data_IF_918594920838
#
_entry.id   IF_918594920838
#
_cell.length_a   1.000
_cell.length_b   1.000
_cell.length_c   1.000
_cell.angle_alpha   90.00
_cell.angle_beta   90.00
_cell.angle_gamma   90.00
#
_symmetry.space_group_name_H-M   'P 1'
#
loop_
_entity.id
_entity.type
_entity.pdbx_description
1 polymer ?
#
# COMPACT_ATOMS: atom_id res chain seq x y z
N UNK A 1 -22.03 -45.25 -46.59
CA UNK A 1 -22.67 -44.07 -45.56
C UNK A 1 -21.70 -42.89 -45.86
N UNK A 2 -22.57 -41.71 -46.51
CA UNK A 2 -21.80 -40.77 -46.37
C UNK A 2 -22.56 -39.73 -44.93
N UNK A 3 -21.58 -39.39 -43.72
CA UNK A 3 -22.05 -38.46 -43.11
C UNK A 3 -22.37 -36.94 -43.67
N UNK A 4 -23.58 -36.93 -43.79
CA UNK A 4 -23.79 -35.59 -43.75
C UNK A 4 -23.86 -34.37 -43.19
N UNK A 5 -23.20 -33.52 -43.26
CA UNK A 5 -22.80 -32.94 -41.78
C UNK A 5 -23.74 -31.54 -41.57
N UNK A 6 -23.94 -31.23 -40.26
CA UNK A 6 -24.81 -30.21 -40.02
C UNK A 6 -25.41 -29.44 -40.27
N UNK A 7 -26.19 -28.89 -41.31
CA UNK A 7 -26.69 -28.11 -42.47
C UNK A 7 -26.13 -26.39 -42.26
N UNK A 8 -25.48 -25.45 -43.01
CA UNK A 8 -24.81 -24.04 -42.96
C UNK A 8 -25.48 -23.56 -42.29
N UNK A 9 -26.80 -23.61 -42.02
CA UNK A 9 -27.82 -22.44 -41.42
C UNK A 9 -27.52 -23.09 -39.73
N UNK A 10 -27.46 -23.94 -39.47
CA UNK A 10 -27.21 -23.92 -38.09
C UNK A 10 -25.74 -23.55 -37.53
N UNK A 11 -25.17 -23.53 -38.27
CA UNK A 11 -23.82 -22.45 -37.58
C UNK A 11 -23.85 -20.88 -37.75
N UNK A 12 -24.38 -20.45 -38.51
CA UNK A 12 -24.65 -18.91 -39.05
C UNK A 12 -25.28 -18.59 -37.56
N UNK A 13 -26.33 -19.36 -37.36
CA UNK A 13 -27.33 -18.88 -36.02
C UNK A 13 -26.60 -19.25 -34.71
N UNK A 14 -26.13 -20.31 -34.74
CA UNK A 14 -25.38 -20.47 -33.20
C UNK A 14 -23.78 -19.43 -33.36
N UNK A 15 -23.20 -19.25 -34.48
CA UNK A 15 -22.07 -17.88 -34.55
C UNK A 15 -22.68 -16.71 -34.10
N UNK A 16 -23.86 -16.15 -34.52
CA UNK A 16 -24.67 -15.06 -34.32
C UNK A 16 -24.95 -15.21 -32.63
N UNK A 17 -25.71 -16.41 -32.18
CA UNK A 17 -26.26 -15.97 -31.23
C UNK A 17 -25.29 -15.72 -29.68
N UNK A 18 -23.74 -16.63 -30.09
CA UNK A 18 -22.85 -16.24 -29.28
C UNK A 18 -22.42 -14.90 -29.25
N UNK A 19 -22.22 -14.53 -31.02
CA UNK A 19 -21.62 -13.07 -30.53
C UNK A 19 -22.74 -12.30 -29.85
N UNK A 20 -23.97 -12.37 -30.11
CA UNK A 20 -24.89 -12.05 -29.42
C UNK A 20 -24.68 -11.94 -28.20
N UNK A 21 -24.57 -13.20 -27.33
CA UNK A 21 -24.51 -12.79 -25.43
C UNK A 21 -23.36 -12.55 -25.14
N UNK A 22 -21.91 -12.76 -26.57
CA UNK A 22 -21.22 -11.84 -26.05
C UNK A 22 -20.84 -10.48 -25.84
N UNK A 23 -21.58 -9.70 -26.38
CA UNK A 23 -21.90 -8.57 -27.08
C UNK A 23 -23.13 -7.94 -25.47
N UNK A 24 -23.71 -8.67 -25.24
CA UNK A 24 -25.04 -8.54 -23.99
C UNK A 24 -23.76 -8.60 -22.77
N UNK A 25 -22.94 -9.73 -22.73
CA UNK A 25 -21.93 -9.56 -21.80
C UNK A 25 -21.29 -8.64 -21.51
N UNK A 26 -20.34 -8.35 -22.54
CA UNK A 26 -19.50 -6.92 -22.40
C UNK A 26 -20.28 -5.62 -22.13
N UNK A 27 -21.64 -5.32 -23.00
CA UNK A 27 -22.02 -4.31 -22.49
C UNK A 27 -22.55 -4.40 -20.87
N UNK A 28 -23.37 -5.46 -20.14
CA UNK A 28 -23.36 -5.33 -19.46
C UNK A 28 -22.28 -5.40 -17.92
N UNK A 29 -20.77 -5.62 -18.37
CA UNK A 29 -19.78 -5.39 -17.70
C UNK A 29 -19.07 -3.97 -17.68
N UNK A 30 -19.60 -3.45 -19.13
CA UNK A 30 -19.21 -2.02 -19.18
C UNK A 30 -20.25 -1.00 -18.10
N UNK A 31 -21.38 -1.69 -18.04
CA UNK A 31 -22.43 -0.98 -17.08
C UNK A 31 -22.22 -1.33 -16.16
N UNK A 32 -21.27 -2.33 -15.98
CA UNK A 32 -20.96 -2.20 -14.32
C UNK A 32 -20.16 -1.37 -13.72
N UNK A 33 -19.08 -1.59 -14.30
CA UNK A 33 -17.53 -0.81 -14.50
C UNK A 33 -18.28 0.72 -14.21
N UNK A 34 -18.86 1.32 -15.00
CA UNK A 34 -19.72 2.74 -15.08
C UNK A 34 -20.00 2.85 -13.40
N UNK A 35 -20.78 2.22 -12.93
CA UNK A 35 -21.87 2.27 -12.10
C UNK A 35 -20.98 2.14 -10.62
N UNK A 36 -19.85 1.33 -10.73
CA UNK A 36 -18.71 1.08 -9.87
C UNK A 36 -17.55 2.46 -9.84
N UNK A 37 -17.54 3.09 -10.88
CA UNK A 37 -16.66 4.41 -10.92
C UNK A 37 -17.41 5.47 -11.01
N UNK A 38 -19.04 5.82 -11.05
CA UNK A 38 -19.48 6.63 -10.54
C UNK A 38 -19.61 6.69 -8.81
N UNK A 39 -19.59 5.47 -8.13
CA UNK A 39 -19.75 5.40 -6.93
C UNK A 39 -18.86 5.60 -6.36
N UNK A 40 -17.84 5.54 -6.96
CA UNK A 40 -16.53 5.65 -6.02
C UNK A 40 -15.93 7.05 -6.34
N UNK A 41 -16.55 8.01 -7.25
CA UNK A 41 -16.01 9.45 -7.38
C UNK A 41 -17.56 10.21 -6.79
N UNK A 42 -18.24 9.45 -6.39
CA UNK A 42 -19.26 9.89 -5.45
C UNK A 42 -18.80 10.45 -3.96
N UNK A 43 -18.04 9.23 -3.89
CA UNK A 43 -17.13 8.80 -2.51
C UNK A 43 -15.87 9.61 -1.78
N UNK A 44 -15.81 9.70 -2.87
CA UNK A 44 -14.41 10.59 -3.43
C UNK A 44 -15.02 12.15 -2.74
N UNK A 45 -15.33 12.36 -3.55
CA UNK A 45 -16.09 13.76 -3.76
C UNK A 45 -16.76 13.99 -2.04
N UNK A 46 -17.74 13.22 -1.77
CA UNK A 46 -18.18 13.30 -0.02
C UNK A 46 -16.80 13.51 1.00
N UNK A 47 -15.98 12.51 0.67
CA UNK A 47 -14.58 12.82 1.75
C UNK A 47 -13.87 14.17 1.47
N UNK A 48 -13.92 14.50 0.09
CA UNK A 48 -12.68 15.67 0.07
C UNK A 48 -14.03 16.76 0.68
N UNK A 49 -15.44 16.98 0.18
CA UNK A 49 -16.26 17.64 1.18
C UNK A 49 -16.30 18.05 2.31
N UNK A 50 -16.02 16.26 3.45
CA UNK A 50 -15.89 16.32 4.77
C UNK A 50 -14.30 16.87 4.96
N UNK A 51 -13.60 16.59 4.72
CA UNK A 51 -11.95 17.24 4.61
C UNK A 51 -11.97 18.62 4.58
N UNK A 52 -12.70 19.14 3.35
CA UNK A 52 -12.59 20.75 3.61
C UNK A 52 -13.03 21.56 4.16
N UNK A 53 -14.14 21.11 4.76
CA UNK A 53 -15.27 21.28 5.91
C UNK A 53 -14.52 21.25 7.47
N UNK A 54 -14.00 19.53 7.68
CA UNK A 54 -13.65 19.39 8.96
C UNK A 54 -12.32 19.95 9.44
N UNK A 55 -11.43 19.53 8.26
CA UNK A 55 -9.66 20.13 8.53
C UNK A 55 -9.22 21.25 7.73
N UNK A 56 -10.35 22.13 7.15
CA UNK A 56 -9.99 23.54 6.83
C UNK A 56 -9.18 23.27 5.17
N UNK A 57 -8.69 22.25 5.02
CA UNK A 57 -7.82 21.92 4.34
C UNK A 57 -8.03 20.78 2.91
N UNK A 58 -8.03 19.92 2.16
CA UNK A 58 -7.20 19.11 1.51
C UNK A 58 -5.78 18.89 0.62
N UNK A 59 -5.05 19.71 1.36
CA UNK A 59 -3.22 19.39 1.36
C UNK A 59 -2.91 19.01 2.65
N UNK A 60 -1.49 19.35 3.15
CA UNK A 60 -0.93 18.57 3.82
C UNK A 60 -1.42 18.13 5.01
N UNK A 61 -1.65 17.63 6.03
CA UNK A 61 -1.68 17.71 7.55
C UNK A 61 -0.43 16.61 8.19
N UNK A 62 -0.40 16.98 9.06
CA UNK A 62 0.95 16.44 10.07
C UNK A 62 0.09 15.60 11.46
N UNK A 63 -0.19 14.53 11.78
CA UNK A 63 -0.60 13.98 12.66
C UNK A 63 0.46 13.32 13.81
N UNK A 64 0.67 13.30 14.91
CA UNK A 64 1.10 12.76 15.59
C UNK A 64 0.93 10.76 15.96
N UNK A 65 1.74 9.80 15.51
CA UNK A 65 0.74 8.53 16.15
C UNK A 65 1.42 8.39 17.40
N UNK A 66 0.03 8.06 18.09
CA UNK A 66 -0.21 7.66 19.54
C UNK A 66 0.61 6.72 20.16
N UNK A 67 1.21 6.81 20.96
CA UNK A 67 1.76 5.70 21.82
C UNK A 67 1.76 4.56 21.61
N UNK A 68 0.33 4.26 22.24
CA UNK A 68 -0.50 3.18 22.12
C UNK A 68 -0.46 2.42 20.86
N UNK A 69 -0.31 2.73 19.60
CA UNK A 69 -0.51 2.19 18.54
C UNK A 69 1.18 1.88 17.84
N UNK A 70 2.12 2.18 18.54
CA UNK A 70 4.00 1.98 18.71
C UNK A 70 4.17 0.92 19.56
N UNK A 71 5.35 0.37 18.57
CA UNK A 71 5.79 -1.26 19.14
C UNK A 71 6.07 -0.89 20.70
N UNK A 72 6.60 -1.55 21.48
CA UNK A 72 6.93 -1.82 23.00
C UNK A 72 8.17 -0.61 22.81
N UNK A 73 8.97 -1.25 22.24
CA UNK A 73 10.47 -0.85 21.81
C UNK A 73 10.65 0.64 21.51
N UNK A 74 9.73 1.26 21.25
CA UNK A 74 9.47 2.36 20.51
C UNK A 74 8.64 3.36 21.23
N UNK A 75 7.85 3.41 22.20
CA UNK A 75 6.73 3.91 23.12
C UNK A 75 6.94 5.08 23.64
N UNK A 76 8.53 5.38 23.48
CA UNK A 76 9.30 6.60 23.71
C UNK A 76 9.54 7.40 22.81
N UNK A 77 9.37 6.71 21.64
CA UNK A 77 9.56 7.56 19.77
C UNK A 77 8.49 8.87 19.76
N UNK A 78 8.54 9.61 19.14
CA UNK A 78 7.34 10.45 18.94
C UNK A 78 8.01 10.66 17.54
N UNK A 79 6.85 10.08 16.83
CA UNK A 79 6.81 10.13 14.90
C UNK A 79 5.42 10.89 14.91
N UNK A 80 5.51 11.68 13.34
CA UNK A 80 4.56 12.37 13.17
C UNK A 80 4.58 11.98 11.58
N UNK A 81 3.50 11.35 11.03
CA UNK A 81 2.97 11.29 9.89
C UNK A 81 2.77 12.44 9.31
N UNK A 82 3.14 13.14 7.87
CA UNK A 82 2.28 13.65 6.82
C UNK A 82 1.42 13.09 5.81
N UNK A 83 0.46 13.71 5.74
CA UNK A 83 -0.57 13.08 4.54
C UNK A 83 -1.06 14.25 4.04
N UNK A 84 -1.00 13.60 2.28
CA UNK A 84 -1.60 14.90 1.69
C UNK A 84 -3.36 14.26 1.74
N UNK A 85 -4.22 14.66 1.98
CA UNK A 85 -5.52 14.71 2.52
C UNK A 85 -6.23 14.27 1.05
N UNK A 86 -6.28 15.27 0.03
CA UNK A 86 -6.34 14.79 -1.30
C UNK A 86 -6.03 13.68 -2.07
N UNK A 87 -4.72 13.31 -1.41
CA UNK A 87 -4.03 12.32 -2.10
C UNK A 87 -4.18 10.97 -1.25
N UNK A 88 -4.35 10.88 0.02
CA UNK A 88 -5.01 10.08 0.76
C UNK A 88 -6.28 9.52 0.36
N UNK A 89 -7.44 9.89 0.37
CA UNK A 89 -8.80 9.92 -0.18
C UNK A 89 -8.49 9.40 -1.10
N UNK A 90 -7.77 9.96 -2.20
CA UNK A 90 -8.05 8.56 -3.94
C UNK A 90 -7.05 7.55 -3.36
N UNK A 91 -6.14 7.52 -2.89
CA UNK A 91 -5.37 6.31 -2.19
C UNK A 91 -6.21 4.92 -2.14
N UNK A 92 -6.89 5.29 -1.03
CA UNK A 92 -8.15 4.71 -0.32
C UNK A 92 -8.92 4.22 -1.36
N UNK A 93 -9.16 5.08 -2.18
CA UNK A 93 -10.46 4.36 -3.19
C UNK A 93 -9.74 3.82 -4.49
N UNK A 94 -8.29 3.83 -5.05
CA UNK A 94 -7.81 3.76 -6.36
C UNK A 94 -7.32 1.80 -5.80
N UNK A 95 -7.92 1.40 -7.54
CA UNK A 95 -7.04 -0.15 -7.38
C UNK A 95 -5.62 0.25 -7.18
N UNK A 96 -5.19 -1.23 -7.11
CA UNK A 96 -3.62 -1.57 -6.99
C UNK A 96 -2.65 -1.32 -7.35
N UNK A 97 -2.72 -0.84 -8.95
CA UNK A 97 -2.48 -0.43 -10.00
C UNK A 97 -1.94 1.07 -10.17
N UNK A 98 -3.03 2.23 -9.20
CA UNK A 98 -2.99 2.96 -9.07
C UNK A 98 -2.76 3.87 -8.01
N UNK A 99 -2.88 3.21 -6.62
CA UNK A 99 -2.24 3.70 -5.47
C UNK A 99 -0.77 4.22 -5.30
N UNK A 100 0.05 3.45 -6.12
CA UNK A 100 1.16 4.20 -6.16
C UNK A 100 1.26 5.68 -6.43
N UNK A 101 0.85 6.24 -7.63
CA UNK A 101 0.84 7.91 -7.68
C UNK A 101 -0.01 8.55 -6.57
N UNK A 102 -0.57 7.90 -6.08
CA UNK A 102 -1.46 8.87 -4.50
C UNK A 102 -0.69 8.43 -2.97
N UNK A 103 0.22 7.89 -3.39
CA UNK A 103 0.66 7.63 -1.89
C UNK A 103 1.72 8.56 -1.65
N UNK A 104 1.19 9.37 -0.19
CA UNK A 104 1.37 10.21 -0.01
C UNK A 104 2.41 10.37 1.95
N UNK A 105 2.06 9.08 2.41
CA UNK A 105 2.58 9.20 3.78
C UNK A 105 4.09 9.70 3.81
N UNK A 106 4.39 10.01 4.98
CA UNK A 106 5.87 11.02 5.20
C UNK A 106 6.14 10.52 6.55
N UNK A 107 7.25 9.90 7.30
CA UNK A 107 7.33 9.68 8.17
C UNK A 107 8.30 10.23 9.18
N UNK A 108 8.91 11.03 9.78
CA UNK A 108 9.11 12.09 10.34
C UNK A 108 9.33 11.60 12.29
N UNK A 109 10.40 11.28 12.54
CA UNK A 109 11.13 11.03 13.70
C UNK A 109 11.13 12.63 14.32
N UNK A 110 10.60 12.74 15.22
CA UNK A 110 10.81 14.25 16.24
C UNK A 110 12.11 13.91 17.36
N UNK A 111 13.48 13.63 16.57
CA UNK A 111 14.98 14.12 17.52
C UNK A 111 15.10 13.12 18.46
N UNK A 112 14.48 12.29 18.96
CA UNK A 112 14.69 11.37 19.92
C UNK A 112 15.28 9.94 19.59
N UNK A 113 15.39 10.07 18.02
CA UNK A 113 16.23 8.51 17.72
C UNK A 113 17.19 7.84 18.33
N UNK A 114 18.10 9.00 18.54
CA UNK A 114 18.98 8.76 19.59
C UNK A 114 19.41 8.11 20.87
N UNK A 115 18.00 8.57 21.52
CA UNK A 115 17.55 8.10 22.98
C UNK A 115 17.00 6.50 22.49
N UNK A 116 16.31 6.80 21.88
CA UNK A 116 15.25 5.20 21.50
C UNK A 116 16.15 4.26 20.72
N UNK A 117 17.61 4.30 20.21
CA UNK A 117 18.21 3.67 19.28
C UNK A 117 19.89 3.43 20.84
N UNK A 118 19.63 3.93 21.35
CA UNK A 118 21.32 4.52 21.93
C UNK A 118 22.32 4.37 20.93
N UNK A 119 22.38 5.73 20.61
CA UNK A 119 23.01 5.96 19.24
C UNK A 119 23.46 6.98 19.07
N UNK A 120 25.38 7.79 19.06
CA UNK A 120 25.45 9.04 18.77
C UNK A 120 24.36 9.93 17.61
N UNK A 121 24.59 10.83 17.47
CA UNK A 121 23.79 11.90 16.43
C UNK A 121 23.99 11.40 15.59
N UNK A 122 25.35 12.02 15.36
CA UNK A 122 26.32 11.47 13.76
C UNK A 122 25.52 10.31 13.49
N UNK A 123 25.37 9.34 14.04
CA UNK A 123 24.64 8.02 13.47
C UNK A 123 23.31 8.16 13.28
N UNK A 124 22.73 8.61 14.05
CA UNK A 124 21.04 9.10 13.47
C UNK A 124 20.72 9.83 12.21
N UNK A 125 21.44 11.20 12.25
CA UNK A 125 21.97 11.35 11.41
C UNK A 125 22.19 10.66 9.56
N UNK A 126 23.47 9.92 9.58
CA UNK A 126 23.53 9.32 8.76
C UNK A 126 22.13 7.95 8.45
N UNK A 127 21.50 7.63 9.82
CA UNK A 127 20.31 7.03 9.01
C UNK A 127 19.25 7.55 8.13
N UNK A 128 18.90 8.90 9.04
CA UNK A 128 18.21 9.38 8.53
C UNK A 128 18.58 9.62 7.08
N UNK A 129 19.78 10.31 6.44
CA UNK A 129 20.10 11.18 5.45
C UNK A 129 20.01 9.43 4.24
N UNK A 130 20.38 8.43 5.08
CA UNK A 130 19.89 6.99 4.09
C UNK A 130 18.81 6.61 3.86
N UNK A 131 17.93 6.79 4.23
CA UNK A 131 16.36 6.86 4.88
C UNK A 131 15.61 7.82 3.89
N UNK A 132 16.01 8.96 3.75
CA UNK A 132 15.69 10.04 2.92
C UNK A 132 16.11 9.93 1.24
N UNK A 133 17.53 9.52 1.19
CA UNK A 133 18.32 9.39 0.10
C UNK A 133 17.59 8.15 -0.90
N UNK A 134 16.84 7.65 -0.18
CA UNK A 134 16.33 6.18 -1.06
C UNK A 134 14.67 6.26 -0.51
N UNK A 135 14.31 6.82 -0.15
CA UNK A 135 12.28 6.90 -0.17
C UNK A 135 11.95 6.26 -0.49
N UNK A 136 12.17 6.88 -2.47
CA UNK A 136 11.03 6.04 -3.41
C UNK A 136 11.66 5.04 -3.45
N UNK A 137 12.51 4.57 -3.50
CA UNK A 137 13.06 2.65 -3.43
C UNK A 137 12.16 2.17 -1.98
N UNK A 138 12.39 2.69 -1.23
CA UNK A 138 11.82 2.29 0.33
C UNK A 138 10.13 2.27 -0.03
N UNK A 139 9.12 3.30 -0.23
CA UNK A 139 8.06 3.53 -0.91
C UNK A 139 7.30 2.18 -2.47
N UNK A 140 8.64 1.77 -3.21
CA UNK A 140 8.39 1.14 -4.45
C UNK A 140 8.53 -0.10 -3.81
N UNK A 141 9.27 -0.85 -2.51
CA UNK A 141 10.08 -1.72 -1.90
C UNK A 141 8.45 -2.22 -1.30
N UNK A 142 7.81 -1.34 -0.25
CA UNK A 142 7.00 -1.23 0.34
C UNK A 142 5.51 -1.57 0.07
N UNK A 143 5.18 -1.18 -1.35
CA UNK A 143 4.21 -1.34 -2.17
C UNK A 143 4.54 -2.84 -2.67
N UNK A 144 5.51 -2.95 -3.88
CA UNK A 144 5.39 -4.30 -4.42
C UNK A 144 5.24 -5.62 -3.12
N UNK A 145 5.93 -5.31 -2.12
CA UNK A 145 5.66 -6.23 -0.58
C UNK A 145 3.96 -6.89 -0.67
N UNK A 146 3.78 -5.34 -0.15
CA UNK A 146 1.80 -4.94 0.38
C UNK A 146 0.95 -5.78 -1.10
N UNK A 147 1.61 -5.51 -2.21
CA UNK A 147 0.59 -6.50 -3.66
C UNK A 147 0.98 -7.95 -3.16
N UNK A 148 2.06 -8.60 -2.63
CA UNK A 148 2.50 -9.64 -2.89
C UNK A 148 1.91 -9.84 -1.73
N UNK A 149 2.03 -9.73 -0.66
CA UNK A 149 0.80 -9.89 0.42
C UNK A 149 -0.80 -10.23 0.04
N UNK A 150 -1.37 -9.36 -0.73
CA UNK A 150 -2.59 -9.21 -1.49
C UNK A 150 -2.99 -10.52 -2.10
N UNK A 151 -1.79 -10.75 -2.85
CA UNK A 151 -1.86 -11.44 -4.09
C UNK A 151 -2.24 -12.76 -3.19
N UNK A 152 -1.02 -12.76 -2.73
CA UNK A 152 -0.91 -14.19 -2.07
C UNK A 152 -2.53 -14.67 -1.21
N UNK A 153 -2.76 -14.22 -0.52
CA UNK A 153 -4.15 -13.96 0.28
C UNK A 153 -5.33 -14.16 -0.18
N UNK A 154 -5.37 -13.91 -1.59
CA UNK A 154 -6.17 -13.60 -2.57
C UNK A 154 -6.34 -15.07 -2.91
N UNK A 155 -5.20 -15.57 -3.78
CA UNK A 155 -5.30 -16.99 -3.53
C UNK A 155 -4.80 -17.87 -2.86
N UNK A 156 -4.79 -18.11 -1.35
CA UNK A 156 -5.43 -18.63 -0.48
C UNK A 156 -6.49 -19.11 0.33
N UNK A 157 -7.41 -17.58 -0.15
CA UNK A 157 -9.02 -17.77 -0.17
C UNK A 157 -9.72 -18.13 -0.92
N UNK A 158 -9.15 -18.05 -2.49
CA UNK A 158 -9.95 -18.67 -3.90
C UNK A 158 -9.53 -20.16 -3.36
N UNK A 159 -8.71 -20.61 -2.62
CA UNK A 159 -8.18 -22.19 -2.77
C UNK A 159 -7.59 -22.80 -4.54
N UNK A 160 -7.45 -21.49 -5.40
CA UNK A 160 -7.23 -21.77 -6.42
C UNK A 160 -5.71 -22.25 -7.15
N UNK A 161 -5.14 -23.20 -7.40
CA UNK A 161 -3.95 -23.54 -7.62
C UNK A 161 -3.79 -22.75 -9.34
N UNK A 162 -4.14 -21.29 -9.02
CA UNK A 162 -4.36 -20.61 -10.38
C UNK A 162 -2.80 -20.35 -10.75
N UNK A 163 -2.23 -20.81 -11.70
CA UNK A 163 -0.80 -20.07 -12.18
C UNK A 163 -0.59 -19.07 -12.80
N UNK A 164 -1.68 -18.00 -12.72
CA UNK A 164 -2.03 -16.71 -12.85
C UNK A 164 -1.79 -15.89 -11.63
N UNK A 165 -1.80 -16.23 -10.40
CA UNK A 165 -1.52 -16.26 -9.12
C UNK A 165 -0.24 -16.16 -9.31
N UNK A 166 0.46 -17.68 -8.94
CA UNK A 166 1.98 -17.25 -8.97
C UNK A 166 2.89 -16.96 -9.99
N UNK A 167 2.36 -16.59 -11.20
CA UNK A 167 3.16 -15.72 -11.68
C UNK A 167 2.99 -14.42 -11.87
N UNK A 168 1.87 -13.92 -11.06
CA UNK A 168 2.23 -12.31 -10.47
C UNK A 168 2.68 -12.52 -9.50
N UNK A 169 2.58 -13.27 -8.38
CA UNK A 169 3.98 -13.40 -7.16
C UNK A 169 5.54 -13.57 -7.50
N UNK A 170 5.67 -14.18 -8.49
CA UNK A 170 7.11 -14.32 -9.07
C UNK A 170 7.47 -13.13 -9.38
N UNK A 171 6.56 -12.17 -10.62
CA UNK A 171 6.83 -11.06 -10.99
C UNK A 171 7.02 -10.19 -10.05
N UNK A 172 6.61 -9.94 -8.61
CA UNK A 172 6.29 -9.68 -7.51
C UNK A 172 7.76 -9.26 -6.92
N UNK A 173 8.27 -10.61 -6.35
CA UNK A 173 9.48 -11.26 -5.83
C UNK A 173 10.48 -10.56 -6.58
N UNK A 174 10.80 -10.80 -8.09
CA UNK A 174 11.51 -10.13 -9.15
C UNK A 174 11.93 -9.03 -9.31
N UNK A 175 10.61 -7.89 -8.80
CA UNK A 175 10.66 -6.57 -8.73
C UNK A 175 11.15 -6.37 -6.97
N UNK A 176 10.74 -7.20 -6.57
CA UNK A 176 11.54 -6.62 -4.72
C UNK A 176 12.68 -6.72 -5.18
N UNK A 177 13.83 -8.02 -5.07
CA UNK A 177 14.88 -8.45 -5.54
C UNK A 177 15.77 -7.50 -5.93
N UNK A 178 14.85 -6.72 -7.61
CA UNK A 178 15.72 -5.64 -8.32
C UNK A 178 15.63 -4.59 -7.37
N UNK A 179 14.74 -4.16 -6.70
CA UNK A 179 15.02 -2.90 -5.58
C UNK A 179 15.43 -2.84 -4.21
N UNK A 180 15.63 -4.38 -3.39
CA UNK A 180 16.70 -4.50 -2.75
C UNK A 180 18.38 -4.54 -3.25
N UNK A 181 18.28 -4.86 -4.51
CA UNK A 181 19.83 -4.79 -4.80
C UNK A 181 20.13 -3.19 -5.39
N UNK A 182 19.54 -2.15 -5.85
CA UNK A 182 19.37 -1.01 -6.02
C UNK A 182 19.84 0.23 -4.79
N UNK A 183 19.16 -0.72 -3.74
CA UNK A 183 19.11 0.22 -2.70
C UNK A 183 20.46 -0.22 -1.60
N UNK A 184 21.22 0.81 -1.60
CA UNK A 184 22.50 0.99 -0.68
C UNK A 184 22.18 0.63 1.08
N UNK A 185 21.18 1.53 1.33
CA UNK A 185 21.16 1.14 2.44
C UNK A 185 20.33 0.00 2.96
N UNK A 186 19.32 -1.02 1.85
CA UNK A 186 19.07 -2.52 2.16
C UNK A 186 20.28 -3.17 2.35
N UNK A 187 20.92 -2.87 1.34
CA UNK A 187 22.10 -3.74 1.42
C UNK A 187 23.09 -3.97 2.67
N UNK A 188 23.06 -3.07 3.02
CA UNK A 188 24.33 -2.52 4.62
C UNK A 188 22.51 -2.73 5.57
N UNK A 189 21.58 -2.71 5.21
CA UNK A 189 20.16 -2.81 6.62
C UNK A 189 20.37 -3.70 7.18
N UNK A 190 20.76 -5.05 6.82
CA UNK A 190 20.32 -6.08 8.12
C UNK A 190 22.00 -6.62 7.46
N UNK A 191 22.90 -5.95 7.46
CA UNK A 191 24.61 -6.25 7.73
C UNK A 191 25.04 -5.63 9.22
N UNK A 192 24.55 -6.72 9.73
CA UNK A 192 25.55 -6.46 11.14
C UNK A 192 27.36 -6.04 11.16
N UNK A 193 27.63 -6.21 10.31
CA UNK A 193 29.11 -6.07 10.45
C UNK A 193 29.42 -4.49 10.13
N UNK A 194 28.60 -3.87 8.99
CA UNK A 194 28.40 -2.81 8.78
C UNK A 194 28.03 -1.66 9.79
N UNK A 195 27.21 -2.09 10.76
CA UNK A 195 26.64 -1.82 12.02
C UNK A 195 27.74 -1.26 13.22
N UNK A 196 28.13 -2.83 13.35
CA UNK A 196 29.11 -2.57 14.12
C UNK A 196 30.52 -1.70 13.75
N UNK A 197 30.97 -1.97 13.10
CA UNK A 197 32.14 -1.15 12.54
C UNK A 197 32.13 0.66 12.97
N UNK A 198 30.40 0.57 12.94
CA UNK A 198 29.51 2.36 13.42
C UNK A 198 29.48 2.49 14.35
N UNK A 199 29.93 1.77 15.47
CA UNK A 199 29.79 1.45 17.00
C UNK A 199 28.23 1.09 17.39
N UNK A 200 27.58 0.58 16.79
CA UNK A 200 26.38 0.10 17.11
C UNK A 200 26.48 -1.17 17.86
N UNK A 201 25.97 -0.79 18.77
CA UNK A 201 25.72 -2.18 19.80
C UNK A 201 24.66 -3.46 18.87
N UNK A 202 24.93 -4.64 19.79
CA UNK A 202 23.87 -5.93 19.49
C UNK A 202 22.36 -5.15 19.20
N UNK A 203 22.17 -4.61 20.74
CA UNK A 203 20.92 -5.00 20.62
C UNK A 203 20.07 -3.41 20.21
N UNK A 204 20.99 -2.52 19.68
CA UNK A 204 20.79 -0.97 18.80
C UNK A 204 20.40 -1.47 17.73
N UNK A 205 21.35 -1.97 16.90
CA UNK A 205 21.05 -2.82 15.54
C UNK A 205 19.90 -3.52 15.42
N UNK A 206 19.15 -4.38 16.34
CA UNK A 206 18.41 -5.10 16.44
C UNK A 206 17.25 -4.04 16.73
N UNK A 207 16.74 -3.08 17.27
CA UNK A 207 15.96 -2.30 17.37
C UNK A 207 15.89 -1.17 16.29
N UNK A 208 17.23 -0.92 15.64
CA UNK A 208 17.12 -0.46 14.58
C UNK A 208 16.37 -1.70 13.40
N UNK A 209 16.46 -2.52 13.59
CA UNK A 209 15.83 -3.28 12.62
C UNK A 209 14.11 -3.60 12.21
N UNK A 210 13.94 -3.29 13.76
CA UNK A 210 12.52 -3.60 14.71
C UNK A 210 11.85 -2.19 13.88
N UNK A 211 12.58 -0.91 13.84
CA UNK A 211 11.97 0.51 13.74
C UNK A 211 11.87 0.50 12.16
N UNK A 212 12.83 -0.11 11.56
CA UNK A 212 12.96 0.02 9.56
C UNK A 212 11.80 -0.95 9.42
N UNK A 213 11.12 -2.16 9.87
CA UNK A 213 10.60 -3.15 9.66
C UNK A 213 9.20 -2.45 9.97
N UNK A 214 8.65 -2.33 11.01
CA UNK A 214 8.09 -1.40 11.46
C UNK A 214 7.16 -0.52 10.35
N UNK A 215 8.49 0.78 10.34
CA UNK A 215 7.53 1.92 9.69
C UNK A 215 8.14 2.13 8.61
N UNK A 216 8.61 1.14 7.82
CA UNK A 216 8.67 1.18 6.29
C UNK A 216 8.40 0.34 5.45
N UNK A 217 7.94 -0.91 5.98
CA UNK A 217 7.93 -2.25 5.32
C UNK A 217 6.55 -2.76 5.94
N UNK A 218 6.63 -2.94 7.02
CA UNK A 218 5.10 -3.84 7.78
C UNK A 218 4.04 -2.93 7.31
N UNK A 219 3.85 -1.70 7.56
CA UNK A 219 2.34 -0.81 7.89
C UNK A 219 2.32 0.19 6.81
N UNK A 220 1.15 0.09 5.90
CA UNK A 220 0.36 0.72 5.27
C UNK A 220 -0.32 2.54 6.07
N UNK A 221 0.84 3.11 6.31
CA UNK A 221 0.22 4.37 7.13
C UNK A 221 -0.56 5.05 6.17
N UNK A 222 -0.44 5.02 4.70
CA UNK A 222 -1.72 6.10 4.28
C UNK A 222 -3.08 5.02 4.31
N UNK A 223 -3.31 3.83 4.05
CA UNK A 223 -4.08 3.51 4.80
C UNK A 223 -4.77 3.91 6.33
N UNK A 224 -3.59 3.57 7.03
CA UNK A 224 -4.17 3.78 8.86
C UNK A 224 -4.44 5.28 8.89
N UNK A 225 -3.62 6.23 7.87
CA UNK A 225 -4.16 7.43 8.36
C UNK A 225 -5.65 8.12 8.01
N UNK A 226 -5.98 6.91 6.78
CA UNK A 226 -7.10 7.66 5.72
C UNK A 226 -8.47 6.83 7.28
N UNK A 227 -8.10 5.34 7.57
CA UNK A 227 -8.81 4.97 8.67
C UNK A 227 -9.43 5.93 9.68
N UNK A 228 -7.89 6.35 10.17
CA UNK A 228 -8.18 7.57 11.21
C UNK A 228 -9.55 8.66 11.01
N UNK A 229 -9.02 9.35 9.91
CA UNK A 229 -9.64 10.50 9.66
C UNK A 229 -11.22 10.31 8.90
N UNK A 230 -11.18 9.39 8.30
CA UNK A 230 -12.66 9.06 8.04
C UNK A 230 -13.37 7.90 8.06
N UNK A 231 -12.59 6.93 8.51
CA UNK A 231 -13.78 5.91 8.70
C UNK A 231 -14.26 5.63 10.22
N UNK A 232 -13.12 5.88 11.61
CA UNK A 232 -13.44 5.83 12.58
C UNK A 232 -14.41 7.10 13.14
N UNK A 233 -14.59 7.84 12.36
CA UNK A 233 -15.64 8.98 12.78
C UNK A 233 -17.07 8.70 12.03
N UNK A 234 -16.85 8.18 11.18
CA UNK A 234 -18.57 7.53 10.71
C UNK A 234 -19.12 7.28 11.18
N UNK A 235 -18.63 6.05 12.13
CA UNK A 235 -19.56 5.85 13.40
C UNK A 235 -20.08 6.67 14.48
N UNK A 236 -19.43 7.24 14.97
CA UNK A 236 -19.49 8.29 15.96
C UNK A 236 -20.83 9.25 15.53
N UNK A 237 -20.63 9.57 14.14
CA UNK A 237 -21.70 10.29 13.44
C UNK A 237 -23.11 9.52 13.04
N UNK A 238 -23.18 8.23 13.10
CA UNK A 238 -24.41 7.18 12.84
C UNK A 238 -25.06 6.63 14.07
N UNK A 239 -24.28 7.11 14.94
CA UNK A 239 -24.58 6.37 16.92
C UNK A 239 -25.38 7.30 17.68
N UNK A 240 -26.09 8.14 17.02
CA UNK A 240 -27.33 9.14 18.01
C UNK A 240 -28.51 9.17 16.72
N UNK A 241 -28.89 7.77 16.93
CA UNK A 241 -30.74 7.72 16.81
C UNK A 241 -31.38 6.78 17.44
#
# INVERSE_FOLDING_TARGET
MVFTGMPYSSWKRQSQYNEEQERIFWEKESLKRKRENDFIQECIKRDLEFAKKHYQTTGNITYSIPVNDLPKDFNNLEVNLEVNLYNLIHYAYSDDELRFFYKTSKISFISNLTDVLNISEDIALQIHSLLSDEDYIIESLHESWFRLCEVNERNRLLNSYDPFYKTVSNSLLEKIEKLKSKSSFIRNWRNNRFWKKKGLSRESISKLYSLVGFFYLENDWDRIAYQNYFVSRHEETTGNK
#
